data_IF_079299330591
#
_entry.id   IF_079299330591
#
_cell.length_a   1.000
_cell.length_b   1.000
_cell.length_c   1.000
_cell.angle_alpha   90.00
_cell.angle_beta   90.00
_cell.angle_gamma   90.00
#
_symmetry.space_group_name_H-M   'P 1'
#
loop_
_entity.id
_entity.type
_entity.pdbx_description
1 polymer ?
#
# COMPACT_ATOMS: atom_id res chain seq x y z
N UNK A 1 13.05 -3.49 11.16
CA UNK A 1 12.96 -3.59 9.28
C UNK A 1 12.86 -5.52 9.97
N UNK A 2 13.02 -6.36 9.12
CA UNK A 2 12.96 -7.54 9.32
C UNK A 2 14.63 -7.93 9.31
N UNK A 3 14.67 -8.90 10.71
CA UNK A 3 16.27 -9.04 10.97
C UNK A 3 17.13 -10.39 10.36
N UNK A 4 16.78 -10.37 9.57
CA UNK A 4 17.22 -11.57 8.53
C UNK A 4 16.21 -11.18 6.93
N UNK A 5 16.93 -11.68 5.84
CA UNK A 5 16.50 -12.07 4.77
C UNK A 5 15.42 -12.92 4.55
N UNK A 6 16.04 -13.86 5.15
CA UNK A 6 14.54 -14.88 5.09
C UNK A 6 13.13 -14.40 6.01
N UNK A 7 13.54 -13.60 7.10
CA UNK A 7 12.21 -12.80 7.80
C UNK A 7 11.37 -11.76 6.77
N UNK A 8 12.29 -11.15 5.93
CA UNK A 8 12.23 -10.67 4.61
C UNK A 8 10.98 -11.16 3.64
N UNK A 9 11.11 -12.31 3.03
CA UNK A 9 10.71 -12.95 2.42
C UNK A 9 9.65 -13.92 3.37
N UNK A 10 9.58 -13.99 4.24
CA UNK A 10 8.34 -14.40 5.03
C UNK A 10 7.35 -13.26 5.01
N UNK A 11 7.71 -12.09 5.41
CA UNK A 11 6.94 -11.07 5.58
C UNK A 11 5.83 -10.52 4.22
N UNK A 12 6.98 -10.64 3.17
CA UNK A 12 6.34 -10.40 1.71
C UNK A 12 5.44 -11.54 1.28
N UNK A 13 5.78 -12.73 1.57
CA UNK A 13 4.81 -14.03 1.38
C UNK A 13 3.68 -13.74 1.96
N UNK A 14 3.52 -13.65 3.04
CA UNK A 14 2.62 -13.17 3.92
C UNK A 14 1.44 -11.73 3.72
N UNK A 15 2.59 -10.32 3.17
CA UNK A 15 1.67 -9.35 2.54
C UNK A 15 0.76 -9.80 1.30
N UNK A 16 2.03 -10.59 0.50
CA UNK A 16 0.86 -11.56 -0.79
C UNK A 16 -0.85 -11.91 -0.41
N UNK A 17 -0.09 -13.20 0.55
CA UNK A 17 -2.06 -13.71 1.47
C UNK A 17 -2.80 -13.19 1.45
N UNK A 18 -2.23 -11.87 2.78
CA UNK A 18 -3.28 -11.28 2.86
C UNK A 18 -3.34 -9.91 1.83
N UNK A 19 -3.16 -9.49 1.31
CA UNK A 19 -4.14 -9.05 0.04
C UNK A 19 -4.71 -9.48 -0.59
N UNK A 20 -4.33 -10.47 -1.00
CA UNK A 20 -5.58 -12.01 -1.80
C UNK A 20 -6.17 -12.08 -1.07
N UNK A 21 -6.15 -12.45 0.65
CA UNK A 21 -7.39 -12.82 1.56
C UNK A 21 -8.60 -11.55 1.70
N UNK A 22 -8.15 -10.25 1.99
CA UNK A 22 -8.92 -9.25 1.29
C UNK A 22 -9.65 -9.18 -0.16
N UNK A 23 -9.17 -9.82 -0.86
CA UNK A 23 -10.19 -9.86 -2.05
C UNK A 23 -9.90 -8.85 -3.02
N UNK A 24 -8.04 -8.34 -3.09
CA UNK A 24 -7.98 -7.32 -3.71
C UNK A 24 -6.45 -8.04 -4.65
N UNK A 25 -5.47 -8.55 -4.48
CA UNK A 25 -4.66 -9.36 -5.54
C UNK A 25 -5.91 -10.91 -5.84
N UNK A 26 -6.42 -10.46 -7.46
CA UNK A 26 -6.82 -11.56 -8.07
C UNK A 26 -5.30 -13.01 -8.53
N UNK A 27 -6.04 -13.32 -9.42
CA UNK A 27 -4.70 -14.45 -9.63
C UNK A 27 -3.39 -13.69 -10.49
N UNK A 28 -3.43 -12.58 -10.61
CA UNK A 28 -2.27 -11.88 -11.62
C UNK A 28 -1.87 -10.99 -10.80
N UNK A 29 -2.31 -10.28 -9.70
CA UNK A 29 -1.41 -8.88 -8.77
C UNK A 29 -0.74 -9.61 -8.22
N UNK A 30 0.49 -8.19 -8.12
CA UNK A 30 1.90 -8.88 -7.33
C UNK A 30 2.19 -7.64 -6.70
N UNK A 31 3.26 -8.10 -5.36
CA UNK A 31 3.92 -7.50 -4.70
C UNK A 31 5.19 -7.63 -4.53
N UNK A 32 5.96 -6.18 -4.53
CA UNK A 32 7.62 -6.30 -3.94
C UNK A 32 8.36 -5.54 -3.35
N UNK A 33 9.25 -5.70 -2.73
CA UNK A 33 9.92 -4.95 -1.49
C UNK A 33 11.25 -4.92 -1.58
N UNK A 34 12.14 -3.47 -1.77
CA UNK A 34 13.24 -3.00 -2.03
C UNK A 34 14.27 -4.22 -0.76
N UNK A 35 15.16 -4.34 -1.27
CA UNK A 35 16.00 -5.22 -0.73
C UNK A 35 17.04 -3.84 0.71
N UNK A 36 16.66 -4.23 1.98
CA UNK A 36 17.15 -3.53 2.80
C UNK A 36 18.60 -3.16 2.70
N UNK A 37 19.72 -4.03 2.85
CA UNK A 37 21.01 -3.81 2.22
C UNK A 37 21.34 -3.56 1.17
N UNK A 38 20.64 -3.15 -0.10
CA UNK A 38 21.35 -2.62 -1.33
C UNK A 38 20.02 -2.52 -2.25
N UNK A 39 19.49 -0.95 -1.80
CA UNK A 39 18.84 -0.12 -2.62
C UNK A 39 18.69 -0.15 -4.30
N UNK A 40 19.57 -1.09 -4.76
CA UNK A 40 19.49 -1.33 -6.22
C UNK A 40 18.74 -2.78 -6.83
N UNK A 41 18.13 -3.24 -5.55
CA UNK A 41 17.49 -4.32 -5.78
C UNK A 41 16.26 -4.41 -4.84
N UNK A 42 15.45 -5.55 -5.22
CA UNK A 42 14.19 -5.92 -4.82
C UNK A 42 13.71 -7.51 -4.58
N UNK A 43 12.59 -7.57 -3.83
CA UNK A 43 12.51 -9.14 -4.58
C UNK A 43 11.17 -9.00 -4.69
N UNK A 44 10.64 -9.81 -5.53
CA UNK A 44 9.20 -10.27 -6.13
C UNK A 44 8.90 -11.62 -6.46
N UNK A 45 8.12 -12.51 -5.67
CA UNK A 45 7.49 -13.65 -6.43
C UNK A 45 7.77 -13.76 -7.65
N UNK A 46 8.00 -15.17 -7.91
CA UNK A 46 7.68 -15.98 -8.95
C UNK A 46 6.46 -16.07 -9.49
N UNK A 47 5.99 -16.04 -10.80
CA UNK A 47 4.88 -16.50 -11.41
C UNK A 47 4.05 -16.90 -10.83
N UNK A 48 3.16 -17.26 -9.78
CA UNK A 48 2.47 -18.32 -8.75
C UNK A 48 0.93 -16.98 -8.42
N UNK A 49 -0.21 -17.71 -8.02
CA UNK A 49 -1.28 -16.84 -7.62
C UNK A 49 -1.11 -16.59 -6.21
N UNK A 50 -1.44 -15.52 -6.24
CA UNK A 50 -0.95 -14.23 -4.84
C UNK A 50 -1.42 -15.40 -3.27
N UNK A 51 -2.38 -15.64 -3.57
CA UNK A 51 -2.84 -16.59 -2.40
C UNK A 51 -1.48 -17.31 -2.10
N UNK A 52 -1.37 -18.12 -2.83
CA UNK A 52 -0.68 -19.19 -2.64
C UNK A 52 1.30 -19.31 -2.47
N UNK A 53 1.70 -17.78 -2.40
CA UNK A 53 2.85 -17.55 -2.54
C UNK A 53 3.60 -17.95 -0.77
N UNK A 54 4.69 -18.23 -0.91
CA UNK A 54 5.62 -19.17 0.07
C UNK A 54 7.13 -18.45 0.05
N UNK A 55 7.52 -18.32 0.92
CA UNK A 55 9.40 -17.83 1.07
C UNK A 55 9.99 -18.03 0.11
N UNK A 56 9.64 -19.32 -0.32
CA UNK A 56 11.12 -20.01 -1.08
C UNK A 56 10.29 -19.73 -2.30
N UNK A 57 9.51 -19.08 -2.96
CA UNK A 57 8.51 -18.75 -4.12
C UNK A 57 9.15 -16.88 -4.21
N UNK A 58 10.04 -16.82 -3.48
CA UNK A 58 10.71 -14.93 -3.52
C UNK A 58 11.91 -15.20 -4.33
N UNK A 59 12.11 -14.53 -5.26
CA UNK A 59 13.35 -14.11 -6.37
C UNK A 59 13.75 -13.10 -5.46
N UNK A 60 15.16 -12.63 -6.37
CA UNK A 60 15.66 -11.11 -6.06
C UNK A 60 15.86 -10.86 -7.35
N UNK A 61 15.81 -8.97 -7.68
CA UNK A 61 16.18 -8.88 -9.15
C UNK A 61 17.00 -7.64 -8.61
N UNK A 62 17.51 -7.19 -9.92
CA UNK A 62 18.27 -5.82 -10.23
C UNK A 62 17.09 -4.47 -10.21
N UNK A 63 17.69 -3.77 -10.21
CA UNK A 63 16.17 -2.39 -10.77
C UNK A 63 15.79 -2.35 -12.18
N UNK A 64 16.82 -3.24 -13.17
CA UNK A 64 16.42 -3.32 -14.51
C UNK A 64 15.25 -4.55 -14.56
N UNK A 65 15.16 -5.47 -13.45
CA UNK A 65 14.11 -6.46 -13.58
C UNK A 65 14.84 -7.84 -14.15
N UNK A 66 15.92 -7.74 -13.97
CA UNK A 66 16.67 -9.05 -14.38
C UNK A 66 16.67 -9.93 -12.83
N UNK A 67 16.50 -11.00 -12.82
CA UNK A 67 17.21 -12.11 -11.53
C UNK A 67 18.55 -12.39 -11.79
N UNK A 68 18.50 -11.87 -10.18
CA UNK A 68 20.06 -11.86 -9.53
C UNK A 68 20.34 -13.30 -9.92
N UNK A 69 19.67 -14.21 -9.71
CA UNK A 69 19.77 -15.99 -9.91
C UNK A 69 19.17 -16.26 -11.00
N UNK A 70 19.65 -16.92 -12.05
CA UNK A 70 18.73 -17.78 -13.25
C UNK A 70 18.01 -18.54 -12.39
N UNK A 71 16.77 -17.93 -13.05
CA UNK A 71 15.36 -18.47 -12.30
C UNK A 71 15.00 -19.88 -13.18
N UNK A 72 15.07 -20.63 -11.92
CA UNK A 72 14.15 -21.81 -12.36
C UNK A 72 12.99 -22.46 -12.39
N UNK A 73 11.85 -21.38 -12.17
CA UNK A 73 10.74 -21.11 -12.97
C UNK A 73 10.25 -19.68 -13.46
N UNK A 74 9.05 -19.75 -13.96
CA UNK A 74 8.61 -18.80 -14.80
C UNK A 74 8.56 -17.59 -13.76
N UNK A 75 9.47 -16.25 -13.65
CA UNK A 75 8.72 -14.76 -13.49
C UNK A 75 7.39 -14.16 -13.66
N UNK A 76 7.01 -13.29 -13.22
CA UNK A 76 6.39 -12.32 -13.50
C UNK A 76 5.96 -11.60 -14.83
N UNK A 77 5.65 -11.41 -15.83
CA UNK A 77 5.94 -10.67 -16.98
C UNK A 77 6.32 -9.31 -16.49
N UNK A 78 5.49 -8.56 -15.72
CA UNK A 78 5.04 -7.16 -15.66
C UNK A 78 6.25 -6.85 -14.21
N UNK A 79 7.06 -7.40 -14.01
CA UNK A 79 8.08 -6.69 -13.19
C UNK A 79 8.80 -5.99 -13.08
N UNK A 80 8.75 -5.03 -14.70
CA UNK A 80 9.25 -3.93 -14.94
C UNK A 80 8.85 -2.39 -14.10
N UNK A 81 7.28 -3.11 -14.23
CA UNK A 81 6.61 -2.23 -13.30
C UNK A 81 7.23 -1.48 -11.93
N UNK A 82 8.16 -2.64 -11.09
CA UNK A 82 8.09 -2.66 -9.77
C UNK A 82 9.72 -1.95 -10.14
N UNK A 83 10.70 -2.45 -11.37
CA UNK A 83 11.77 -1.83 -11.54
C UNK A 83 11.91 -0.69 -11.95
N UNK A 84 11.28 -0.19 -12.56
CA UNK A 84 10.99 1.46 -13.03
C UNK A 84 10.78 2.30 -12.07
N UNK A 85 9.81 1.62 -11.26
CA UNK A 85 9.04 2.49 -9.59
C UNK A 85 10.23 2.54 -9.25
N UNK A 86 10.90 1.77 -8.15
CA UNK A 86 11.91 1.75 -7.69
C UNK A 86 12.97 2.58 -8.05
N UNK A 87 13.36 2.43 -9.73
CA UNK A 87 14.41 3.57 -10.14
C UNK A 87 13.79 5.00 -9.78
N UNK A 88 12.83 5.24 -10.25
CA UNK A 88 12.31 6.61 -9.84
C UNK A 88 11.91 7.52 -8.78
N UNK A 89 11.79 6.45 -7.46
CA UNK A 89 11.16 6.82 -6.25
C UNK A 89 12.17 6.03 -5.64
N UNK A 90 13.16 6.27 -5.12
CA UNK A 90 14.00 6.17 -3.91
C UNK A 90 13.45 6.35 -3.21
N UNK A 91 12.07 6.58 -2.59
CA UNK A 91 12.17 6.99 -0.99
C UNK A 91 10.89 5.39 -1.09
N UNK A 92 10.38 4.99 -2.29
CA UNK A 92 9.72 3.86 -2.19
C UNK A 92 10.39 2.99 -1.85
N UNK A 93 9.68 1.91 -1.09
CA UNK A 93 10.40 0.17 -0.25
C UNK A 93 9.60 -0.76 -0.54
N UNK A 94 7.93 -0.55 -1.04
CA UNK A 94 7.37 -1.16 -1.35
C UNK A 94 6.36 -1.24 -2.59
N UNK A 95 6.15 -1.97 -3.55
CA UNK A 95 5.02 -2.14 -4.63
C UNK A 95 3.88 -3.18 -4.19
N UNK A 96 2.87 -2.32 -5.22
CA UNK A 96 1.76 -3.50 -5.24
C UNK A 96 0.94 -3.12 -6.54
N UNK A 97 0.87 -4.39 -7.70
CA UNK A 97 -0.07 -3.86 -8.45
C UNK A 97 -1.29 -5.02 -8.64
N UNK A 98 -2.32 -4.67 -8.84
CA UNK A 98 -3.60 -5.08 -8.58
C UNK A 98 -4.50 -4.74 -9.86
N UNK A 99 -5.38 -5.66 -9.59
CA UNK A 99 -6.96 -5.74 -10.31
C UNK A 99 -7.90 -5.49 -9.67
N UNK A 100 -8.16 -4.87 -8.39
CA UNK A 100 -9.04 -5.07 -7.56
C UNK A 100 -10.35 -4.37 -8.31
N UNK A 101 -11.66 -5.56 -8.00
CA UNK A 101 -12.88 -4.74 -8.40
C UNK A 101 -13.79 -3.53 -8.05
N UNK A 102 -13.19 -2.86 -7.03
CA UNK A 102 -13.59 -2.00 -6.97
C UNK A 102 -12.58 -0.51 -7.32
N UNK A 103 -12.02 -0.95 -7.90
CA UNK A 103 -10.77 0.17 -8.92
C UNK A 103 -11.30 0.23 -9.79
N UNK A 104 -11.79 -1.06 -10.88
CA UNK A 104 -11.62 -1.39 -12.18
C UNK A 104 -12.87 -0.53 -12.59
N UNK A 105 -14.07 0.22 -11.73
CA UNK A 105 -14.90 0.98 -12.51
C UNK A 105 -14.23 2.74 -12.94
N UNK A 106 -12.82 3.05 -12.15
CA UNK A 106 -12.35 4.52 -12.41
C UNK A 106 -11.25 4.01 -12.91
N UNK A 107 -10.92 2.93 -13.30
CA UNK A 107 -9.76 2.44 -14.74
C UNK A 107 -11.00 2.69 -15.92
N UNK A 108 -11.95 2.98 -16.40
CA UNK A 108 -12.80 2.67 -17.04
C UNK A 108 -14.02 3.97 -17.31
N UNK A 109 -14.32 4.30 -16.60
CA UNK A 109 -15.23 5.45 -16.51
C UNK A 109 -14.62 6.79 -16.59
N UNK A 110 -13.33 7.42 -16.96
CA UNK A 110 -12.69 8.50 -16.50
C UNK A 110 -13.54 9.13 -15.23
N UNK A 111 -13.96 8.44 -13.95
CA UNK A 111 -14.20 9.40 -13.11
C UNK A 111 -13.14 9.38 -12.04
N UNK A 112 -12.32 10.16 -11.42
CA UNK A 112 -10.98 10.70 -10.77
C UNK A 112 -11.43 9.51 -9.24
N UNK A 113 -10.57 8.76 -9.20
CA UNK A 113 -10.54 8.40 -7.78
C UNK A 113 -10.10 9.09 -6.67
N UNK A 114 -11.23 9.45 -5.58
CA UNK A 114 -10.40 10.36 -4.29
C UNK A 114 -10.94 9.67 -3.53
N UNK A 115 -10.29 10.60 -2.35
CA UNK A 115 -10.17 9.92 -0.77
C UNK A 115 -12.32 10.44 -0.86
N UNK A 116 -12.89 9.34 0.05
CA UNK A 116 -14.18 10.19 0.39
C UNK A 116 -14.40 9.50 1.65
N UNK A 117 -13.22 9.22 2.61
CA UNK A 117 -13.17 8.40 4.20
C UNK A 117 -12.16 8.12 4.77
N UNK A 118 -12.08 8.76 5.85
CA UNK A 118 -10.48 8.99 6.38
C UNK A 118 -9.59 7.74 6.57
N UNK A 119 -9.75 6.84 7.02
CA UNK A 119 -8.77 4.98 5.98
C UNK A 119 -8.74 5.48 4.49
N UNK A 120 -9.03 5.66 3.48
CA UNK A 120 -9.14 6.28 2.03
C UNK A 120 -7.74 6.54 1.74
N UNK A 121 -8.14 8.01 2.93
CA UNK A 121 -6.53 8.93 2.66
C UNK A 121 -5.17 8.96 2.99
N UNK A 122 -4.96 7.67 3.03
CA UNK A 122 -4.01 7.21 3.27
C UNK A 122 -3.10 6.91 1.38
N UNK A 123 -4.09 6.83 0.79
CA UNK A 123 -3.63 6.95 -0.71
C UNK A 123 -3.59 8.25 -1.32
N UNK A 124 -3.43 9.44 -0.51
CA UNK A 124 -2.79 11.00 -0.35
C UNK A 124 -4.41 11.52 -1.24
N UNK A 125 -4.59 12.34 -1.74
CA UNK A 125 -5.47 13.84 -2.05
C UNK A 125 -6.38 13.22 -3.16
N UNK A 126 -5.70 12.35 -4.36
CA UNK A 126 -5.93 11.66 -5.39
C UNK A 126 -5.29 10.49 -6.23
N UNK A 127 -5.77 9.53 -6.87
CA UNK A 127 -5.21 9.30 -7.77
C UNK A 127 -5.08 9.37 -8.95
N UNK A 128 -3.39 10.17 -10.13
CA UNK A 128 -3.58 10.03 -11.18
C UNK A 128 -3.98 8.91 -11.95
N UNK A 129 -4.06 9.27 -13.33
CA UNK A 129 -4.20 8.09 -14.27
C UNK A 129 -3.50 8.03 -15.39
N UNK A 130 -3.34 6.70 -15.74
CA UNK A 130 -1.89 6.76 -16.84
C UNK A 130 -2.84 5.47 -17.64
N UNK A 131 -2.65 6.67 -19.20
CA UNK A 131 -3.20 5.10 -20.37
C UNK A 131 -1.60 4.87 -21.49
N UNK A 132 -1.32 3.61 -21.74
CA UNK A 132 -0.54 3.74 -22.21
C UNK A 132 -0.70 4.22 -23.91
N UNK A 133 -1.82 4.22 -24.04
CA UNK A 133 -2.11 5.16 -25.31
C UNK A 133 -1.90 6.01 -25.45
N UNK A 134 -1.63 6.80 -24.75
CA UNK A 134 -1.33 7.91 -24.81
C UNK A 134 0.39 8.23 -25.51
N UNK A 135 1.31 7.47 -25.68
CA UNK A 135 2.58 6.94 -25.50
C UNK A 135 3.21 6.30 -26.59
N UNK A 136 2.08 4.83 -26.57
CA UNK A 136 2.38 3.74 -27.24
C UNK A 136 1.08 3.31 -28.19
N UNK A 137 0.51 3.97 -28.70
CA UNK A 137 -1.15 3.91 -28.90
C UNK A 137 -1.27 2.23 -28.90
N UNK A 138 -1.97 1.73 -29.56
CA UNK A 138 -2.61 0.37 -29.27
C UNK A 138 -1.63 -0.58 -29.00
N UNK A 139 -1.91 -0.95 -27.25
CA UNK A 139 -0.73 -2.17 -27.12
C UNK A 139 -1.91 -3.18 -26.49
N UNK A 140 -1.69 -4.18 -25.77
CA UNK A 140 -1.85 -5.45 -25.18
C UNK A 140 -2.33 -5.25 -24.08
N UNK A 141 -2.35 -3.49 -23.38
CA UNK A 141 -2.65 -3.39 -21.87
C UNK A 141 -1.53 -3.49 -20.88
N UNK A 142 -0.39 -4.74 -21.07
CA UNK A 142 0.39 -4.94 -20.36
C UNK A 142 2.05 -4.43 -20.18
N UNK A 143 2.53 -4.29 -18.91
CA UNK A 143 3.64 -3.37 -18.97
C UNK A 143 4.43 -4.38 -18.66
N UNK A 144 5.16 -4.56 -19.96
CA UNK A 144 6.20 -5.72 -19.91
C UNK A 144 7.70 -5.03 -20.42
N UNK A 145 7.89 -4.31 -20.89
CA UNK A 145 8.77 -3.20 -21.59
C UNK A 145 9.37 -2.22 -20.47
N UNK A 146 10.90 -1.81 -20.40
CA UNK A 146 11.27 -0.88 -19.36
C UNK A 146 10.73 0.29 -19.73
N UNK A 147 10.65 0.95 -21.22
CA UNK A 147 9.99 1.92 -21.84
C UNK A 147 8.33 2.30 -21.31
N UNK A 148 7.86 1.00 -21.08
CA UNK A 148 6.26 1.50 -20.47
C UNK A 148 6.33 1.54 -18.84
N UNK A 149 6.61 0.99 -17.76
CA UNK A 149 7.16 0.62 -16.90
C UNK A 149 7.73 2.44 -16.23
N UNK A 150 8.47 2.72 -17.08
CA UNK A 150 9.42 4.02 -17.34
C UNK A 150 8.05 5.21 -17.46
N UNK A 151 7.57 5.01 -18.20
CA UNK A 151 6.08 5.99 -18.37
C UNK A 151 5.40 5.70 -16.96
N UNK A 152 5.04 4.59 -16.66
CA UNK A 152 4.13 4.14 -15.58
C UNK A 152 4.69 5.19 -14.32
N UNK A 153 5.79 5.11 -14.03
CA UNK A 153 6.05 5.75 -13.26
C UNK A 153 6.23 6.81 -12.98
N UNK A 154 6.60 7.76 -14.15
CA UNK A 154 6.20 9.20 -14.85
C UNK A 154 4.72 9.43 -13.89
N UNK A 155 4.41 9.16 -14.64
CA UNK A 155 1.88 8.79 -14.01
C UNK A 155 2.46 9.24 -12.59
N UNK A 156 3.01 8.09 -11.97
CA UNK A 156 2.50 7.86 -10.69
C UNK A 156 3.54 9.64 -10.22
N UNK A 157 4.16 9.75 -10.47
CA UNK A 157 5.22 11.08 -9.96
C UNK A 157 5.25 10.82 -8.17
N UNK A 158 4.89 11.77 -7.86
CA UNK A 158 5.14 12.13 -5.73
C UNK A 158 3.57 11.21 -5.53
N UNK A 159 2.30 10.42 -5.94
CA UNK A 159 1.47 9.97 -5.68
C UNK A 159 1.63 8.59 -5.05
N UNK A 160 0.90 7.94 -4.08
CA UNK A 160 1.14 6.70 -3.43
C UNK A 160 -0.33 5.61 -4.23
N UNK A 161 -0.59 5.86 -5.07
CA UNK A 161 -1.36 5.17 -6.16
C UNK A 161 -1.60 6.00 -7.42
N UNK A 162 -1.67 4.95 -8.40
CA UNK A 162 -2.08 5.33 -9.89
C UNK A 162 -2.88 4.69 -10.65
N UNK A 163 -3.77 5.35 -11.62
CA UNK A 163 -4.84 4.16 -12.10
C UNK A 163 -4.29 4.00 -13.29
N UNK A 164 -4.27 3.06 -13.57
CA UNK A 164 -3.56 2.25 -14.75
C UNK A 164 -5.24 2.08 -16.02
N UNK A 165 -5.44 2.79 -16.70
CA UNK A 165 -6.85 2.96 -17.47
C UNK A 165 -6.62 1.66 -18.38
N UNK A 166 -8.28 0.91 -18.24
CA UNK A 166 -8.28 -0.23 -18.76
C UNK A 166 -7.72 -1.68 -17.97
N UNK A 167 -6.82 -1.49 -17.41
CA UNK A 167 -5.82 -2.33 -16.66
C UNK A 167 -6.31 -2.75 -15.27
N UNK A 168 -5.69 -1.95 -14.25
CA UNK A 168 -5.79 -1.40 -13.09
C UNK A 168 -5.06 -1.24 -12.11
N UNK A 169 -4.42 -1.08 -10.89
CA UNK A 169 -3.78 0.05 -10.71
C UNK A 169 -2.30 0.00 -9.68
N UNK A 170 -1.61 0.73 -9.65
CA UNK A 170 -0.41 0.59 -8.83
C UNK A 170 0.07 1.34 -7.37
N UNK A 171 -0.06 0.63 -6.43
CA UNK A 171 0.43 1.18 -5.31
C UNK A 171 1.69 1.34 -4.55
N UNK A 172 2.22 2.06 -3.82
CA UNK A 172 3.67 2.16 -3.42
C UNK A 172 3.48 2.79 -2.00
N UNK A 173 4.76 2.39 -0.93
CA UNK A 173 4.59 2.62 0.57
C UNK A 173 5.85 2.37 0.66
N UNK A 174 6.80 3.32 2.02
CA UNK A 174 7.54 3.78 2.21
C UNK A 174 7.63 2.28 3.24
N UNK A 175 7.20 1.32 3.13
CA UNK A 175 7.52 -0.21 4.24
C UNK A 175 6.22 -1.33 3.18
N UNK A 176 6.45 -2.14 4.01
CA UNK A 176 5.37 -3.29 3.48
C UNK A 176 4.60 -3.39 4.34
N UNK A 177 4.37 -2.76 5.27
CA UNK A 177 2.82 -2.71 6.24
C UNK A 177 2.39 -1.14 5.43
N UNK A 178 3.09 -0.36 5.51
CA UNK A 178 2.46 0.44 5.10
C UNK A 178 1.73 0.41 3.73
N UNK A 179 2.32 0.22 2.56
CA UNK A 179 2.03 -0.58 1.39
C UNK A 179 0.68 -1.66 1.49
N UNK A 180 0.85 -2.83 2.29
CA UNK A 180 -0.91 -3.36 2.69
C UNK A 180 -1.79 -2.55 2.59
N UNK A 181 -1.72 -1.34 4.25
CA UNK A 181 -2.48 -0.71 4.90
C UNK A 181 -3.42 0.23 3.29
N UNK A 182 -2.20 1.05 2.18
CA UNK A 182 -2.62 1.74 1.40
C UNK A 182 -3.36 0.62 0.61
N UNK A 183 -3.20 -0.29 0.18
CA UNK A 183 -3.52 -1.34 -1.13
C UNK A 183 -4.87 -1.76 -0.40
N UNK A 184 -5.32 -1.52 0.62
CA UNK A 184 -6.30 -2.23 1.18
C UNK A 184 -7.48 -1.11 1.50
N UNK A 185 -6.99 -0.10 1.75
CA UNK A 185 -7.60 1.34 1.92
C UNK A 185 -8.48 1.66 0.80
N UNK A 186 -7.40 1.90 -0.06
CA UNK A 186 -7.56 2.39 -1.28
C UNK A 186 -8.65 1.61 -2.27
N UNK A 187 -8.98 0.16 -2.14
CA UNK A 187 -9.35 -0.51 -3.05
C UNK A 187 -10.94 -0.36 -2.06
N UNK A 188 -11.05 0.02 -1.01
CA UNK A 188 -12.63 -0.21 0.03
C UNK A 188 -12.67 1.48 -0.33
N UNK A 189 -12.05 2.44 -0.14
CA UNK A 189 -12.20 3.70 -0.87
C UNK A 189 -12.80 3.81 -2.21
N UNK A 190 -12.05 3.18 -3.33
CA UNK A 190 -13.38 2.72 -4.11
C UNK A 190 -14.45 2.33 -4.48
N UNK A 191 -14.60 1.23 -3.52
CA UNK A 191 -15.79 0.75 -3.56
C UNK A 191 -16.89 1.60 -2.65
N UNK A 192 -16.82 2.42 -2.40
CA UNK A 192 -17.29 3.35 -1.53
C UNK A 192 -17.84 4.39 -2.28
N UNK A 193 -16.90 5.14 -2.66
CA UNK A 193 -16.92 6.25 -3.37
C UNK A 193 -18.32 5.69 -5.04
N UNK A 194 -17.47 4.56 -5.52
CA UNK A 194 -18.69 3.83 -6.45
C UNK A 194 -20.38 3.68 -5.74
N UNK A 195 -20.19 2.66 -4.80
CA UNK A 195 -21.82 2.79 -3.34
C UNK A 195 -22.25 4.48 -3.72
N UNK A 196 -20.98 5.46 -3.33
CA UNK A 196 -22.03 6.50 -3.18
C UNK A 196 -22.23 7.77 -4.32
N UNK A 197 -21.97 7.10 -5.99
CA UNK A 197 -22.29 7.50 -6.90
C UNK A 197 -23.58 7.63 -7.22
N UNK A 198 -24.21 6.06 -6.47
CA UNK A 198 -25.49 5.72 -6.68
C UNK A 198 -26.76 6.28 -6.14
N UNK A 199 -26.00 7.17 -5.13
CA UNK A 199 -27.08 7.98 -4.35
C UNK A 199 -26.75 9.60 -5.10
N UNK A 200 -26.02 9.50 -6.25
CA UNK A 200 -25.75 11.04 -6.22
C UNK A 200 -24.96 11.58 -6.54
N UNK A 201 -24.81 13.00 -5.53
CA UNK A 201 -23.30 13.93 -5.22
C UNK A 201 -22.85 12.55 -4.27
N UNK A 202 -21.10 12.69 -4.88
CA UNK A 202 -20.24 12.64 -3.85
C UNK A 202 -19.39 13.95 -2.91
N UNK A 203 -19.27 14.00 -1.86
CA UNK A 203 -18.40 14.62 -1.08
C UNK A 203 -17.30 13.83 -0.90
N UNK A 204 -15.97 14.27 -1.40
CA UNK A 204 -14.54 13.98 -1.07
C UNK A 204 -13.84 14.86 0.05
N UNK A 205 -13.07 14.16 0.83
CA UNK A 205 -12.12 14.57 2.01
C UNK A 205 -11.64 15.89 1.19
N UNK A 206 -11.69 17.12 2.02
CA UNK A 206 -10.57 17.85 1.36
C UNK A 206 -8.99 17.66 1.23
N UNK A 207 -8.55 18.70 0.70
CA UNK A 207 -6.97 18.26 1.02
C UNK A 207 -6.48 18.08 2.35
N UNK A 208 -7.05 19.21 3.25
CA UNK A 208 -6.20 19.08 4.68
C UNK A 208 -7.06 18.15 5.59
N UNK A 209 -7.88 17.39 5.15
CA UNK A 209 -8.80 16.65 5.85
C UNK A 209 -7.78 14.87 5.17
N UNK A 210 -7.36 14.89 3.95
CA UNK A 210 -7.10 14.09 3.60
C UNK A 210 -5.39 13.88 3.85
N UNK A 211 -4.93 14.96 4.13
CA UNK A 211 -3.12 14.97 4.67
C UNK A 211 -3.19 14.61 5.88
N UNK A 212 -4.22 14.98 6.87
CA UNK A 212 -4.24 15.08 8.22
C UNK A 212 -4.50 13.36 8.64
N UNK A 213 -5.55 12.88 8.05
CA UNK A 213 -6.08 11.41 7.94
C UNK A 213 -5.24 10.66 7.68
N UNK A 214 -4.28 10.67 6.43
CA UNK A 214 -3.68 9.80 5.78
C UNK A 214 -1.85 10.10 6.45
N UNK A 215 -1.95 11.04 7.11
CA UNK A 215 -0.84 10.99 8.59
C UNK A 215 -0.96 10.16 9.69
N UNK A 216 -2.18 10.22 10.40
CA UNK A 216 -2.61 9.59 11.19
C UNK A 216 -2.68 7.79 10.98
N UNK A 217 -3.26 7.97 10.03
CA UNK A 217 -3.03 6.57 9.52
C UNK A 217 -2.60 5.49 9.38
N UNK A 218 -1.22 6.01 8.61
CA UNK A 218 -0.03 5.68 8.70
C UNK A 218 1.01 5.54 10.29
N UNK A 219 0.59 5.88 10.90
CA UNK A 219 1.39 6.30 12.25
C UNK A 219 1.79 4.91 13.10
N UNK A 220 2.62 4.56 13.89
CA UNK A 220 3.14 3.01 14.13
C UNK A 220 1.62 2.33 14.45
N UNK A 221 0.98 3.41 15.49
CA UNK A 221 0.36 2.53 16.41
C UNK A 221 -1.39 2.09 15.42
N UNK A 222 -1.86 3.25 14.45
CA UNK A 222 -2.73 2.43 13.92
C UNK A 222 -2.82 1.41 12.67
N UNK A 223 -1.31 1.78 12.02
CA UNK A 223 -0.44 0.83 11.24
C UNK A 223 -0.19 -0.80 11.57
N UNK A 224 -0.32 -0.73 13.33
CA UNK A 224 -0.16 -1.97 13.69
C UNK A 224 -0.92 -3.16 14.10
N UNK A 225 -1.81 -2.13 14.36
CA UNK A 225 -3.27 -2.72 14.81
C UNK A 225 -3.88 -2.98 13.54
N UNK A 226 -3.68 -2.29 12.51
CA UNK A 226 -4.54 -2.56 11.50
C UNK A 226 -3.59 -3.97 10.72
N UNK A 227 -2.48 -4.12 10.24
CA UNK A 227 -1.94 -5.36 10.45
C UNK A 227 -1.92 -6.35 11.08
N UNK A 228 -2.11 -6.48 12.67
CA UNK A 228 -2.83 -7.46 13.55
C UNK A 228 -4.17 -8.17 13.25
N UNK A 229 -5.25 -6.85 12.50
CA UNK A 229 -6.40 -7.59 12.25
C UNK A 229 -6.10 -8.33 10.78
N UNK A 230 -5.29 -7.96 9.81
CA UNK A 230 -5.07 -8.90 8.50
C UNK A 230 -4.68 -10.34 8.93
N UNK A 231 -3.82 -10.03 9.60
CA UNK A 231 -2.74 -11.56 10.24
C UNK A 231 -3.76 -12.71 10.32
N UNK A 232 -4.63 -12.10 11.28
CA UNK A 232 -5.82 -12.51 12.37
C UNK A 232 -6.77 -13.68 11.48
N UNK A 233 -6.98 -12.37 10.48
CA UNK A 233 -8.21 -12.95 9.32
C UNK A 233 -7.44 -14.15 8.74
N UNK A 234 -6.29 -13.92 8.14
CA UNK A 234 -5.87 -14.84 6.96
C UNK A 234 -5.02 -16.10 7.86
N UNK A 235 -5.17 -16.04 9.14
CA UNK A 235 -4.41 -17.44 9.70
C UNK A 235 -5.54 -17.85 10.55
N UNK A 236 -7.29 -17.88 10.25
CA UNK A 236 -8.03 -18.01 10.90
C UNK A 236 -8.71 -18.93 9.33
N UNK A 237 -8.62 -18.29 8.21
CA UNK A 237 -9.08 -18.34 7.03
C UNK A 237 -8.11 -19.73 6.48
N UNK A 238 -6.73 -20.02 6.58
CA UNK A 238 -5.58 -20.69 6.75
C UNK A 238 -5.93 -22.01 8.30
N UNK A 239 -6.87 -22.09 9.17
CA UNK A 239 -6.62 -22.95 9.76
C UNK A 239 -5.51 -22.80 10.70
N UNK A 240 -4.66 -21.81 11.12
CA UNK A 240 -3.57 -21.55 11.65
C UNK A 240 -3.67 -21.83 13.42
N UNK A 241 -3.19 -22.09 14.21
CA UNK A 241 -3.05 -21.93 15.74
C UNK A 241 -2.78 -21.04 16.11
N UNK A 242 -3.26 -20.71 17.12
CA UNK A 242 -2.98 -19.30 17.89
C UNK A 242 -1.40 -19.17 18.60
N UNK A 243 -0.74 -20.35 18.50
CA UNK A 243 0.42 -20.15 18.51
C UNK A 243 1.69 -19.96 17.63
N UNK A 244 0.65 -19.63 16.10
CA UNK A 244 1.97 -19.50 14.81
C UNK A 244 2.26 -18.16 15.03
N UNK A 245 4.04 -18.28 14.92
CA UNK A 245 4.65 -17.39 14.89
C UNK A 245 4.33 -15.90 13.96
N UNK A 246 3.65 -15.77 13.05
CA UNK A 246 3.23 -15.10 12.29
C UNK A 246 1.63 -14.32 13.12
N UNK A 247 1.35 -14.64 14.08
CA UNK A 247 0.60 -14.44 14.46
C UNK A 247 0.81 -13.68 15.97
N UNK A 248 1.88 -14.27 16.49
CA UNK A 248 2.31 -14.25 17.63
C UNK A 248 3.23 -13.18 17.03
N UNK A 249 3.93 -12.40 16.23
CA UNK A 249 4.80 -11.62 15.83
C UNK A 249 4.31 -10.47 15.60
N UNK A 250 3.13 -10.50 15.39
CA UNK A 250 1.85 -9.14 14.79
C UNK A 250 1.56 -8.67 16.01
N UNK A 251 0.62 -9.50 17.07
CA UNK A 251 0.19 -9.28 18.32
C UNK A 251 1.34 -8.77 19.34
N UNK A 252 2.43 -8.76 18.94
CA UNK A 252 3.69 -8.36 20.00
C UNK A 252 3.79 -7.02 19.31
N UNK A 253 4.03 -6.55 17.91
CA UNK A 253 4.20 -5.26 16.85
C UNK A 253 3.09 -4.70 17.54
N UNK A 254 1.55 -4.94 17.74
CA UNK A 254 0.64 -4.07 18.17
C UNK A 254 0.55 -3.71 20.04
N UNK A 255 1.02 -4.14 20.42
CA UNK A 255 1.34 -3.73 21.52
C UNK A 255 2.43 -2.72 22.10
N UNK A 256 2.72 -1.94 20.92
CA UNK A 256 3.57 -1.29 20.97
C UNK A 256 3.26 0.26 22.33
N UNK A 257 3.72 0.36 22.92
CA UNK A 257 3.73 1.26 24.02
C UNK A 257 3.24 3.15 23.36
N UNK A 258 2.18 3.71 23.98
CA UNK A 258 1.31 4.71 23.87
C UNK A 258 2.90 5.35 23.94
N UNK A 259 3.25 6.50 23.22
CA UNK A 259 4.09 7.32 23.66
C UNK A 259 3.65 8.12 24.75
N UNK A 260 4.47 8.10 25.91
CA UNK A 260 3.63 9.18 26.85
C UNK A 260 3.72 10.90 26.02
N UNK A 261 2.32 10.72 26.16
CA UNK A 261 2.24 12.39 25.77
C UNK A 261 2.40 13.60 26.36
N UNK A 262 3.61 14.47 25.73
CA UNK A 262 3.59 16.02 26.17
C UNK A 262 2.69 16.43 27.03
N UNK A 263 2.60 16.43 28.19
CA UNK A 263 1.71 16.74 29.44
C UNK A 263 1.55 18.37 28.90
N UNK A 264 0.40 18.85 28.17
CA UNK A 264 0.72 19.82 27.45
C UNK A 264 0.35 20.63 29.61
N UNK A 265 0.69 21.03 29.98
CA UNK A 265 0.99 22.05 31.25
C UNK A 265 -0.33 22.95 30.45
N UNK A 266 -1.33 22.78 31.48
CA UNK A 266 -2.96 23.58 31.75
C UNK A 266 -2.06 24.80 32.56
N UNK A 267 -1.68 25.90 32.38
CA UNK A 267 -1.57 27.32 32.26
C UNK A 267 -2.91 27.78 33.95
N UNK A 268 -2.34 27.52 35.13
CA UNK A 268 -2.83 28.07 36.04
C UNK A 268 -3.59 29.58 35.77
N UNK A 269 -4.41 29.87 35.27
CA UNK A 269 -4.87 31.46 35.64
C UNK A 269 -4.74 31.61 36.90
N UNK A 270 -4.05 32.27 37.53
CA UNK A 270 -4.12 32.85 38.69
C UNK A 270 -5.13 33.78 38.94
N UNK A 271 -5.91 33.46 39.80
CA UNK A 271 -6.98 34.87 39.98
C UNK A 271 -6.64 35.91 40.76
N UNK A 272 -6.36 36.93 40.38
CA UNK A 272 -5.82 38.19 41.34
C UNK A 272 -7.39 39.17 41.47
N UNK A 273 -7.43 39.02 42.76
CA UNK A 273 -8.37 39.41 43.64
C UNK A 273 -7.57 41.01 43.12
N UNK A 274 -8.47 42.27 42.66
CA UNK A 274 -8.28 43.63 43.34
C UNK A 274 -9.38 44.09 44.06
N UNK A 275 -9.33 44.20 45.28
CA UNK A 275 -10.37 44.92 45.71
C UNK A 275 -9.57 46.38 45.68
N UNK A 276 -10.63 47.44 45.26
CA UNK A 276 -10.44 48.62 45.48
C UNK A 276 -11.55 49.48 45.21
N UNK A 277 -12.32 50.34 45.27
CA UNK A 277 -12.81 51.06 47.20
C UNK A 277 -13.44 52.05 46.88
N UNK A 278 -14.66 52.36 47.64
CA UNK A 278 -15.01 53.27 48.69
C UNK A 278 -14.91 54.58 47.37
N UNK A 279 -16.40 55.24 46.48
CA UNK A 279 -17.06 56.17 47.29
C UNK A 279 -18.56 55.86 46.72
#
# INVERSE_FOLDING_TARGET
MPDSLADLRRDLATAYRIVANEGILDAFGHISVRHPGNPNRYFLSRSRAPGLVQPEDILEYDLDSNPIVPPVTRPYSERVIHGEIFKARPDVNAVCHHHAPSIMPFAISGVPLVPVFHLGAAMGRAAPVWDSRDEFGDTNLLVVKPEEGASLARALGRHAIVVMRRHGATVVGGALRELVFRTIYSAKNAEHQLAAHMLGHVSPLTDGEADMAGQLNLAPGPLARAYEYWVRRLAEREGRSKNDPMLRAAEAAARLPVPAGKATAKKKAGAKKKSRGRR
#
